data_IF_771683891408
#
_entry.id   IF_771683891408
#
_cell.length_a   1.000
_cell.length_b   1.000
_cell.length_c   1.000
_cell.angle_alpha   90.00
_cell.angle_beta   90.00
_cell.angle_gamma   90.00
#
_symmetry.space_group_name_H-M   'P 1'
#
loop_
_entity.id
_entity.type
_entity.pdbx_description
1 polymer ?
#
# COMPACT_ATOMS: atom_id res chain seq x y z
N UNK A 1 5.77 18.17 -65.29
CA UNK A 1 5.81 19.56 -65.09
C UNK A 1 5.31 20.19 -63.93
N UNK A 2 5.88 20.27 -62.57
CA UNK A 2 5.29 21.27 -61.89
C UNK A 2 3.78 20.69 -61.08
N UNK A 3 3.74 20.89 -59.61
CA UNK A 3 2.86 21.26 -59.00
C UNK A 3 2.95 19.85 -57.62
N UNK A 4 3.68 20.48 -56.46
CA UNK A 4 3.71 21.82 -55.42
C UNK A 4 2.24 21.73 -54.38
N UNK A 5 2.69 21.42 -53.27
CA UNK A 5 1.93 21.79 -52.05
C UNK A 5 0.86 20.83 -51.81
N UNK A 6 0.70 20.47 -50.41
CA UNK A 6 0.90 21.14 -49.37
C UNK A 6 0.69 20.22 -47.76
N UNK A 7 1.77 19.65 -47.51
CA UNK A 7 1.62 19.25 -46.11
C UNK A 7 1.78 20.03 -44.89
N UNK A 8 0.24 19.85 -44.11
CA UNK A 8 0.09 20.73 -42.80
C UNK A 8 1.08 20.09 -41.80
N UNK A 9 1.72 20.92 -41.16
CA UNK A 9 2.56 20.56 -39.31
C UNK A 9 1.86 20.33 -38.44
N UNK A 10 2.34 19.50 -37.91
CA UNK A 10 1.48 18.89 -36.84
C UNK A 10 2.80 17.47 -36.31
N UNK A 11 3.69 17.91 -35.85
CA UNK A 11 4.44 17.00 -35.61
C UNK A 11 6.42 17.35 -35.07
N UNK A 12 6.13 18.82 -34.02
CA UNK A 12 7.39 18.99 -33.47
C UNK A 12 7.22 19.30 -31.58
N UNK A 13 6.54 18.75 -31.40
CA UNK A 13 6.66 18.66 -29.67
C UNK A 13 6.91 17.28 -29.07
N UNK A 14 7.32 16.53 -29.65
CA UNK A 14 7.48 15.06 -28.59
C UNK A 14 9.08 14.12 -28.88
N UNK A 15 9.66 15.52 -29.03
CA UNK A 15 10.80 15.08 -29.46
C UNK A 15 11.76 15.88 -28.71
N UNK A 16 11.50 16.36 -27.72
CA UNK A 16 12.68 17.20 -26.66
C UNK A 16 13.07 16.54 -25.42
N UNK A 17 12.45 15.38 -25.20
CA UNK A 17 12.54 14.96 -23.60
C UNK A 17 13.86 13.76 -23.70
N UNK A 18 14.45 13.43 -25.23
CA UNK A 18 15.00 12.28 -24.69
C UNK A 18 16.61 12.62 -25.35
N UNK A 19 16.79 13.32 -25.03
CA UNK A 19 18.35 13.91 -25.32
C UNK A 19 19.16 14.53 -23.93
N UNK A 20 18.63 14.50 -22.98
CA UNK A 20 19.33 14.92 -21.64
C UNK A 20 19.77 13.53 -20.69
N UNK A 21 20.76 12.78 -20.78
CA UNK A 21 20.79 11.85 -19.93
C UNK A 21 20.57 11.73 -18.77
N UNK A 22 19.59 11.37 -18.44
CA UNK A 22 18.49 11.82 -17.12
C UNK A 22 17.57 10.29 -17.04
N UNK A 23 17.90 9.05 -17.46
CA UNK A 23 17.71 8.17 -17.63
C UNK A 23 17.76 7.42 -16.65
N UNK A 24 18.79 7.89 -15.36
CA UNK A 24 19.73 6.93 -14.57
C UNK A 24 19.29 8.09 -13.14
N UNK A 25 18.48 8.53 -13.31
CA UNK A 25 18.33 9.83 -11.89
C UNK A 25 17.12 9.21 -10.97
N UNK A 26 15.53 8.49 -11.62
CA UNK A 26 14.72 8.18 -10.78
C UNK A 26 14.31 7.27 -11.42
N UNK A 27 14.66 5.62 -10.27
CA UNK A 27 14.56 4.41 -10.43
C UNK A 27 13.10 3.89 -10.12
N UNK A 28 12.37 3.68 -11.21
CA UNK A 28 11.11 3.01 -10.26
C UNK A 28 11.40 1.34 -9.90
N UNK A 29 10.46 1.52 -9.10
CA UNK A 29 10.52 0.33 -8.17
C UNK A 29 9.45 -0.23 -8.85
N UNK A 30 9.73 -2.05 -9.27
CA UNK A 30 9.54 -2.77 -9.05
C UNK A 30 8.60 -3.52 -7.39
N UNK A 31 9.11 -3.16 -6.57
CA UNK A 31 8.87 -3.72 -5.04
C UNK A 31 8.92 -2.10 -4.47
N UNK A 32 7.80 -2.10 -2.87
CA UNK A 32 7.93 -1.30 -2.29
C UNK A 32 6.89 -1.31 -1.32
N UNK A 33 6.66 -0.50 -0.42
CA UNK A 33 5.36 0.10 0.33
C UNK A 33 4.42 0.68 -0.84
N UNK A 34 2.66 0.20 -0.49
CA UNK A 34 1.95 0.71 -0.82
C UNK A 34 1.92 1.75 -0.29
N UNK A 35 1.29 2.67 -0.52
CA UNK A 35 0.45 4.28 -0.16
C UNK A 35 0.10 3.80 1.06
N UNK A 36 -0.33 4.26 1.89
CA UNK A 36 -1.13 4.04 3.52
C UNK A 36 -2.73 4.44 3.19
N UNK A 37 -3.01 5.39 2.25
CA UNK A 37 -4.08 5.80 2.18
C UNK A 37 -4.51 5.12 0.98
N UNK A 38 -4.14 4.36 0.14
CA UNK A 38 -4.32 3.25 -0.53
C UNK A 38 -4.95 1.94 -0.01
N UNK A 39 -3.97 1.11 1.23
CA UNK A 39 -4.49 0.24 2.17
C UNK A 39 -3.52 0.49 3.14
N UNK A 40 -3.55 -0.10 4.19
CA UNK A 40 -3.16 -0.36 5.37
C UNK A 40 -3.54 -1.56 6.17
N UNK A 41 -2.51 -2.75 6.45
CA UNK A 41 -2.68 -3.67 7.35
C UNK A 41 -3.95 -3.06 8.94
N UNK A 42 -4.58 -3.90 9.43
CA UNK A 42 -4.97 -3.91 10.70
C UNK A 42 -4.59 -4.71 11.98
N UNK A 43 -3.79 -3.67 12.51
CA UNK A 43 -2.65 -4.53 13.59
C UNK A 43 -3.23 -4.16 14.79
N UNK A 44 -3.09 -5.38 15.78
CA UNK A 44 -3.81 -5.33 16.84
C UNK A 44 -3.31 -4.84 18.04
N UNK A 45 -2.21 -4.69 18.23
CA UNK A 45 -1.59 -3.69 19.39
C UNK A 45 -0.88 -3.04 18.64
N UNK A 46 -1.05 -1.66 18.08
CA UNK A 46 -0.49 -0.38 18.15
C UNK A 46 0.77 0.33 18.80
N UNK A 47 2.20 0.23 18.18
CA UNK A 47 3.42 0.41 18.19
C UNK A 47 3.76 1.47 17.98
N UNK A 48 5.22 1.72 18.14
CA UNK A 48 5.88 3.07 17.60
C UNK A 48 5.90 2.27 16.38
N UNK A 49 5.92 3.27 14.88
CA UNK A 49 6.01 3.60 13.48
C UNK A 49 8.02 2.95 13.76
N UNK A 50 8.25 3.42 12.30
CA UNK A 50 9.68 3.28 12.07
C UNK A 50 10.18 4.09 12.75
N UNK A 51 11.61 4.06 13.06
CA UNK A 51 12.71 4.96 13.99
C UNK A 51 13.85 4.54 13.26
N UNK A 52 14.33 5.84 12.86
CA UNK A 52 15.55 5.75 12.03
C UNK A 52 16.59 6.96 12.17
N UNK A 53 18.46 6.85 11.70
CA UNK A 53 18.39 8.35 12.40
C UNK A 53 18.96 8.90 11.48
N UNK A 54 19.18 8.56 10.05
CA UNK A 54 18.90 9.80 9.40
C UNK A 54 17.81 10.55 8.62
N UNK A 55 17.59 12.13 8.63
CA UNK A 55 16.97 12.47 8.30
C UNK A 55 16.09 12.39 7.30
N UNK A 56 14.69 12.48 7.22
CA UNK A 56 14.22 12.55 5.72
C UNK A 56 14.77 13.44 5.24
N UNK A 57 14.35 13.54 3.37
CA UNK A 57 14.74 14.65 2.63
C UNK A 57 13.72 15.67 3.29
N UNK A 58 13.88 16.88 2.22
CA UNK A 58 13.09 17.42 2.45
C UNK A 58 11.68 16.98 1.07
N UNK A 59 10.50 17.24 1.75
CA UNK A 59 9.04 16.82 0.43
C UNK A 59 9.84 17.48 -0.24
N UNK A 60 9.15 16.67 -1.63
CA UNK A 60 9.48 17.04 -2.86
C UNK A 60 7.99 18.11 -3.42
N UNK A 61 8.12 18.55 -4.51
CA UNK A 61 6.82 18.89 -5.22
C UNK A 61 6.61 17.58 -6.08
N UNK A 62 5.39 17.36 -5.81
CA UNK A 62 4.82 15.74 -6.59
C UNK A 62 3.51 16.79 -7.27
N UNK A 63 3.47 16.38 -8.51
CA UNK A 63 2.08 16.54 -9.45
C UNK A 63 1.53 15.54 -9.31
N UNK A 64 0.18 15.58 -9.56
CA UNK A 64 -0.83 14.79 -10.17
C UNK A 64 -0.84 14.30 -11.76
N UNK A 65 -0.26 13.39 -12.05
CA UNK A 65 -0.17 12.91 -13.66
C UNK A 65 -1.66 13.43 -14.38
N UNK A 66 -1.30 13.85 -15.77
CA UNK A 66 -2.48 14.27 -16.07
C UNK A 66 -3.94 13.78 -16.62
N UNK A 67 -3.61 12.63 -16.49
CA UNK A 67 -4.59 11.62 -16.88
C UNK A 67 -5.52 11.50 -15.15
N UNK A 68 -6.54 11.85 -15.23
CA UNK A 68 -7.31 12.13 -14.05
C UNK A 68 -8.41 10.67 -14.13
N UNK A 69 -8.34 9.65 -13.41
CA UNK A 69 -9.55 8.21 -13.62
C UNK A 69 -11.18 9.64 -14.01
N UNK A 70 -11.84 9.03 -14.51
CA UNK A 70 -13.62 9.12 -14.58
C UNK A 70 -14.38 9.13 -12.81
N UNK A 71 -14.86 10.35 -12.19
CA UNK A 71 -15.40 10.05 -11.69
C UNK A 71 -14.51 11.08 -9.87
N UNK A 72 -15.21 11.01 -8.95
CA UNK A 72 -14.85 11.44 -7.63
C UNK A 72 -13.46 10.96 -7.25
N UNK A 73 -12.85 11.04 -7.44
CA UNK A 73 -11.14 10.90 -7.13
C UNK A 73 -10.48 12.15 -7.00
N UNK A 74 -9.56 11.99 -5.74
CA UNK A 74 -8.85 13.15 -5.16
C UNK A 74 -7.60 12.52 -5.47
N UNK A 75 -6.35 13.50 -5.59
CA UNK A 75 -4.98 13.15 -5.41
C UNK A 75 -4.74 13.27 -3.83
N UNK A 76 -4.12 12.16 -3.59
CA UNK A 76 -2.92 12.31 -2.48
C UNK A 76 -1.82 12.05 -2.86
N UNK A 77 -0.71 12.71 -2.33
CA UNK A 77 0.60 13.27 -2.29
C UNK A 77 0.90 12.38 -1.80
N UNK A 78 2.42 11.62 -2.10
CA UNK A 78 3.27 10.62 -1.83
C UNK A 78 4.41 11.50 -0.35
N UNK A 79 4.65 10.74 -0.43
CA UNK A 79 5.64 10.68 0.74
C UNK A 79 7.39 9.54 0.90
N UNK A 80 8.43 10.33 1.70
CA UNK A 80 9.60 9.39 1.72
C UNK A 80 9.43 8.46 2.86
N UNK A 81 9.59 7.26 2.21
CA UNK A 81 9.45 6.01 3.33
C UNK A 81 11.29 5.47 3.27
N UNK A 82 11.52 4.72 4.58
CA UNK A 82 12.96 4.19 4.58
C UNK A 82 12.53 2.64 4.45
N UNK A 83 13.56 2.89 3.36
CA UNK A 83 14.43 1.27 2.77
C UNK A 83 15.05 0.64 3.80
N UNK A 84 14.77 -0.59 4.55
CA UNK A 84 15.61 -0.89 5.42
C UNK A 84 17.01 -1.89 4.86
N UNK A 85 16.59 -2.20 3.56
CA UNK A 85 17.67 -3.22 2.48
C UNK A 85 18.75 -2.36 2.06
N UNK A 86 18.61 -0.80 1.64
CA UNK A 86 19.57 0.14 0.89
C UNK A 86 20.02 0.97 1.76
N UNK A 87 19.21 0.81 3.04
CA UNK A 87 19.56 2.08 4.39
C UNK A 87 19.40 3.32 3.80
N UNK A 88 18.34 3.61 2.52
CA UNK A 88 17.92 4.75 2.21
C UNK A 88 16.51 5.22 1.89
N UNK A 89 15.74 6.55 1.81
CA UNK A 89 15.03 7.12 1.78
C UNK A 89 14.44 6.52 0.28
N UNK A 90 13.45 6.21 -0.19
CA UNK A 90 12.29 6.29 -1.57
C UNK A 90 11.31 6.63 -1.33
N UNK A 91 10.74 7.45 -2.59
CA UNK A 91 9.46 8.26 -2.64
C UNK A 91 8.49 7.29 -2.99
N UNK A 92 7.44 7.43 -1.78
CA UNK A 92 6.04 6.47 -2.57
C UNK A 92 5.09 7.21 -3.08
N UNK A 93 5.04 7.19 -4.14
CA UNK A 93 4.54 7.90 -5.30
C UNK A 93 2.74 8.16 -4.75
N UNK A 94 2.15 9.19 -4.26
CA UNK A 94 1.04 9.64 -4.30
C UNK A 94 0.06 8.81 -5.84
N UNK A 95 -1.49 9.45 -5.07
CA UNK A 95 -2.58 8.19 -5.80
C UNK A 95 -3.82 9.14 -6.41
N UNK A 96 -4.47 8.48 -7.20
CA UNK A 96 -5.53 9.10 -7.55
C UNK A 96 -6.83 7.92 -6.22
N UNK A 97 -7.45 8.56 -4.99
CA UNK A 97 -8.49 7.91 -4.06
C UNK A 97 -9.92 8.11 -4.40
N UNK A 98 -10.43 6.97 -4.40
CA UNK A 98 -12.10 7.00 -4.48
C UNK A 98 -12.27 6.82 -2.49
N UNK A 99 -11.84 8.24 -1.81
CA UNK A 99 -12.76 8.82 -0.40
C UNK A 99 -13.77 7.70 0.12
N UNK A 100 -13.18 6.52 1.33
CA UNK A 100 -13.79 5.45 2.00
C UNK A 100 -15.39 6.62 2.61
N UNK A 101 -16.17 6.39 2.29
CA UNK A 101 -17.44 6.55 2.85
C UNK A 101 -17.71 7.32 4.19
N UNK A 102 -17.76 9.09 4.18
CA UNK A 102 -17.71 9.62 5.70
C UNK A 102 -16.41 9.79 6.01
N UNK A 103 -15.29 9.16 5.17
CA UNK A 103 -13.93 9.73 5.74
C UNK A 103 -12.98 10.56 5.08
N UNK A 104 -12.07 11.06 6.03
CA UNK A 104 -10.93 11.88 5.80
C UNK A 104 -9.88 11.36 5.65
N UNK A 105 -9.02 11.70 4.71
CA UNK A 105 -7.47 11.36 4.91
C UNK A 105 -7.18 12.02 5.86
N UNK A 106 -5.55 11.47 7.13
CA UNK A 106 -5.01 12.28 7.64
C UNK A 106 -3.49 11.64 7.05
N UNK A 107 -2.59 12.81 6.41
CA UNK A 107 -0.88 12.23 5.88
C UNK A 107 -0.46 11.78 7.31
N UNK A 108 0.48 10.18 6.75
CA UNK A 108 1.70 10.50 7.66
C UNK A 108 2.61 11.39 7.74
N UNK A 109 4.08 11.14 8.42
CA UNK A 109 4.59 12.08 8.66
C UNK A 109 5.97 11.56 9.17
N UNK A 110 6.88 12.06 9.12
CA UNK A 110 8.13 11.53 9.87
C UNK A 110 8.12 12.76 11.19
N UNK A 111 8.39 12.80 12.50
CA UNK A 111 8.46 13.48 13.48
C UNK A 111 10.33 13.02 13.82
N UNK A 112 10.42 14.48 14.19
CA UNK A 112 11.93 14.36 14.57
C UNK A 112 12.09 14.26 16.24
N UNK A 113 12.82 13.54 16.57
CA UNK A 113 13.22 13.08 17.68
C UNK A 113 14.29 13.56 18.23
N UNK A 114 14.73 13.59 19.90
CA UNK A 114 15.78 13.59 20.58
C UNK A 114 17.04 13.01 19.78
N UNK A 115 16.73 11.92 19.30
CA UNK A 115 18.06 10.52 18.78
C UNK A 115 17.62 10.14 16.83
N UNK A 116 16.97 10.77 16.55
CA UNK A 116 16.39 10.49 15.37
C UNK A 116 15.19 10.85 14.62
N UNK A 117 14.17 10.04 13.64
CA UNK A 117 13.05 10.37 13.14
C UNK A 117 12.21 9.06 13.20
N UNK A 118 11.13 9.57 13.42
CA UNK A 118 10.15 8.58 14.08
C UNK A 118 8.72 8.77 13.10
N UNK A 119 8.49 7.86 12.14
CA UNK A 119 7.45 7.47 11.39
C UNK A 119 6.14 7.12 11.98
N UNK A 120 5.18 8.32 11.78
CA UNK A 120 3.97 8.60 12.13
C UNK A 120 2.77 8.17 11.17
N UNK A 121 2.47 6.75 10.80
CA UNK A 121 1.55 6.66 9.92
C UNK A 121 -0.04 7.46 9.91
N UNK A 122 -0.18 7.87 8.46
CA UNK A 122 -1.41 8.33 8.34
C UNK A 122 -2.84 7.26 8.32
N UNK A 123 -3.51 8.06 8.29
CA UNK A 123 -5.03 6.89 8.59
C UNK A 123 -6.66 7.56 8.28
N UNK A 124 -7.12 7.08 7.87
CA UNK A 124 -8.85 7.11 7.88
C UNK A 124 -9.56 7.38 8.81
N UNK A 125 -9.65 8.94 9.20
CA UNK A 125 -10.81 9.04 10.24
C UNK A 125 -11.89 9.58 9.77
N UNK A 126 -13.04 9.58 10.69
CA UNK A 126 -14.26 9.98 10.60
C UNK A 126 -14.91 11.76 10.43
N UNK A 127 -15.53 11.60 9.37
CA UNK A 127 -15.94 13.44 9.14
C UNK A 127 -16.65 13.89 10.03
N UNK A 128 -16.91 13.04 10.75
CA UNK A 128 -18.47 13.55 11.74
C UNK A 128 -17.59 13.70 13.08
N UNK A 129 -16.51 13.57 12.97
CA UNK A 129 -15.31 14.18 14.61
C UNK A 129 -14.80 14.76 14.13
N UNK A 130 -15.28 15.93 14.89
CA UNK A 130 -14.36 17.39 14.89
C UNK A 130 -12.82 17.44 16.08
N UNK A 131 -13.35 15.93 16.91
CA UNK A 131 -12.46 15.80 18.36
C UNK A 131 -11.41 14.59 17.98
N UNK A 132 -10.18 15.16 17.83
CA UNK A 132 -9.14 14.22 17.65
C UNK A 132 -8.50 13.74 19.52
N UNK A 133 -9.32 12.81 19.86
CA UNK A 133 -9.49 12.16 21.47
C UNK A 133 -8.08 11.49 21.09
N UNK A 134 -6.77 11.51 21.58
CA UNK A 134 -5.72 10.81 22.29
C UNK A 134 -5.71 9.56 23.56
N UNK A 135 -5.87 8.48 23.05
CA UNK A 135 -6.18 7.90 24.31
C UNK A 135 -4.86 6.65 24.60
N UNK A 136 -4.79 6.84 26.37
CA UNK A 136 -3.61 5.94 26.55
C UNK A 136 -3.13 4.58 25.52
N UNK A 137 -2.17 3.79 25.72
CA UNK A 137 -2.17 2.52 24.87
C UNK A 137 -3.44 1.32 25.21
N UNK A 138 -4.06 0.79 24.80
CA UNK A 138 -5.06 -0.36 25.03
C UNK A 138 -3.69 -1.49 25.52
N UNK A 139 -4.73 -2.28 26.56
CA UNK A 139 -4.02 -3.83 26.68
C UNK A 139 -3.81 -4.61 25.34
N UNK A 140 -2.72 -5.39 25.56
CA UNK A 140 -2.19 -6.62 24.63
C UNK A 140 -3.88 -7.06 24.32
N UNK A 141 -4.15 -7.53 22.79
CA UNK A 141 -5.46 -7.77 22.23
C UNK A 141 -5.55 -9.56 22.63
N UNK A 142 -6.58 -9.58 23.12
CA UNK A 142 -7.23 -10.61 23.27
C UNK A 142 -8.16 -11.33 22.42
N UNK A 143 -7.82 -11.08 21.33
CA UNK A 143 -8.31 -11.82 19.93
C UNK A 143 -8.29 -12.72 19.71
N UNK A 144 -9.50 -13.44 19.75
CA UNK A 144 -9.26 -14.97 19.77
C UNK A 144 -10.73 -15.67 18.91
N UNK A 145 -10.30 -15.48 17.00
CA UNK A 145 -11.49 -15.57 16.55
C UNK A 145 -10.96 -16.64 15.71
N UNK A 146 -11.69 -17.17 14.91
CA UNK A 146 -13.87 -17.03 14.52
C UNK A 146 -13.98 -17.81 16.05
N UNK A 147 -14.91 -16.81 16.86
CA UNK A 147 -15.37 -17.86 17.90
C UNK A 147 -16.90 -18.74 17.49
N UNK A 148 -17.39 -18.68 16.67
CA UNK A 148 -18.26 -19.82 16.33
C UNK A 148 -18.17 -20.10 14.87
N UNK A 149 -18.50 -21.01 14.26
CA UNK A 149 -18.62 -21.42 12.66
C UNK A 149 -19.50 -19.62 11.91
N UNK A 150 -19.26 -19.63 10.63
CA UNK A 150 -19.96 -18.33 10.52
C UNK A 150 -21.29 -19.17 9.78
N UNK A 151 -22.11 -18.16 9.97
CA UNK A 151 -23.83 -18.58 9.85
C UNK A 151 -23.98 -18.59 8.26
N UNK A 152 -23.38 -18.33 7.52
CA UNK A 152 -23.56 -18.79 5.91
C UNK A 152 -22.04 -18.58 5.15
N UNK A 153 -22.01 -19.07 4.28
CA UNK A 153 -20.52 -19.27 3.07
C UNK A 153 -20.34 -17.61 2.89
N UNK A 154 -21.25 -16.76 3.03
CA UNK A 154 -21.30 -15.28 2.50
C UNK A 154 -20.62 -14.50 3.66
N UNK A 155 -20.37 -15.09 5.20
CA UNK A 155 -20.11 -14.29 5.77
C UNK A 155 -18.41 -13.98 5.98
N UNK A 156 -18.05 -12.72 6.83
CA UNK A 156 -16.83 -12.73 7.14
C UNK A 156 -16.37 -12.58 8.38
N UNK A 157 -15.80 -12.89 9.20
CA UNK A 157 -15.33 -12.28 10.68
C UNK A 157 -14.47 -11.18 10.61
N UNK A 158 -14.70 -10.22 11.57
CA UNK A 158 -14.29 -9.50 11.97
C UNK A 158 -13.73 -9.24 13.09
N UNK A 159 -12.40 -9.16 13.81
CA UNK A 159 -11.73 -9.47 15.09
C UNK A 159 -12.32 -8.39 15.93
N UNK A 160 -12.28 -9.00 17.13
CA UNK A 160 -12.36 -8.00 18.27
C UNK A 160 -11.52 -7.06 18.49
N UNK A 161 -12.36 -5.76 19.23
CA UNK A 161 -11.29 -4.32 19.55
C UNK A 161 -11.60 -4.12 20.88
N UNK A 162 -10.22 -3.56 21.55
CA UNK A 162 -10.83 -2.98 22.71
C UNK A 162 -11.34 -1.52 22.40
N UNK A 163 -12.51 -1.61 23.26
CA UNK A 163 -13.32 0.39 23.14
C UNK A 163 -12.85 0.95 23.96
N UNK A 164 -12.61 2.16 24.28
CA UNK A 164 -12.78 3.38 25.30
C UNK A 164 -13.99 3.09 25.93
N UNK A 165 -14.41 3.18 27.28
CA UNK A 165 -15.53 4.01 27.51
C UNK A 165 -15.49 4.38 29.08
N UNK A 166 -16.09 5.69 28.71
CA UNK A 166 -15.76 6.76 29.51
C UNK A 166 -14.24 7.28 30.25
N UNK A 167 -13.43 6.04 31.12
CA UNK A 167 -12.32 5.77 31.93
C UNK A 167 -11.51 4.65 31.69
N UNK A 168 -11.58 3.79 31.15
CA UNK A 168 -11.57 2.41 30.39
C UNK A 168 -11.50 1.66 29.96
N UNK A 169 -10.38 0.48 29.29
CA UNK A 169 -10.96 -0.31 28.04
C UNK A 169 -11.79 -1.21 28.31
N UNK A 170 -12.78 -1.53 27.51
CA UNK A 170 -13.64 -2.70 27.55
C UNK A 170 -13.42 -3.43 26.06
N UNK A 171 -13.43 -4.89 26.25
CA UNK A 171 -13.18 -5.76 25.34
C UNK A 171 -14.93 -5.73 24.28
N UNK A 172 -14.72 -5.07 23.05
CA UNK A 172 -15.62 -5.41 21.86
C UNK A 172 -15.58 -7.25 21.44
N UNK A 173 -16.51 -8.30 21.46
CA UNK A 173 -15.41 -9.16 20.76
C UNK A 173 -16.24 -9.05 19.26
N UNK A 174 -15.12 -10.33 18.34
CA UNK A 174 -15.17 -10.17 16.83
C UNK A 174 -16.70 -10.73 16.95
N UNK A 175 -17.41 -10.10 15.21
CA UNK A 175 -18.41 -10.91 15.21
C UNK A 175 -18.26 -11.10 13.71
N UNK A 176 -19.15 -11.68 12.86
CA UNK A 176 -19.59 -12.01 11.38
C UNK A 176 -20.06 -10.76 10.92
N UNK A 177 -19.49 -10.44 9.63
CA UNK A 177 -20.74 -9.64 8.86
C UNK A 177 -21.06 -10.68 7.21
N UNK A 178 -21.75 -9.43 6.82
CA UNK A 178 -22.49 -10.25 5.45
C UNK A 178 -21.18 -9.59 4.28
N UNK A 179 -20.36 -10.42 3.77
CA UNK A 179 -19.48 -10.11 2.87
C UNK A 179 -20.71 -9.41 1.93
N UNK A 180 -20.15 -8.30 1.13
CA UNK A 180 -20.43 -7.18 0.27
C UNK A 180 -19.49 -6.93 -1.07
N UNK A 181 -19.76 -7.47 -2.29
CA UNK A 181 -18.88 -7.62 -3.46
C UNK A 181 -17.96 -6.40 -3.65
N UNK A 182 -18.25 -5.38 -3.41
CA UNK A 182 -17.97 -4.28 -4.33
C UNK A 182 -16.85 -3.68 -3.01
N UNK A 183 -17.21 -4.33 -1.67
CA UNK A 183 -16.10 -3.82 -0.66
C UNK A 183 -15.58 -4.70 0.42
N UNK A 184 -14.75 -3.46 1.21
CA UNK A 184 -13.83 -4.35 2.45
C UNK A 184 -13.95 -3.68 3.39
N UNK A 185 -14.32 -4.39 4.61
CA UNK A 185 -14.89 -4.04 5.45
C UNK A 185 -13.27 -3.86 6.36
N UNK A 186 -12.80 -2.49 6.53
CA UNK A 186 -11.85 -2.35 7.73
C UNK A 186 -12.03 -2.73 9.07
N UNK A 187 -11.68 -3.41 9.83
CA UNK A 187 -12.24 -3.16 11.33
C UNK A 187 -11.57 -2.28 12.25
N UNK A 188 -12.03 -1.43 13.26
CA UNK A 188 -11.57 -0.78 14.16
C UNK A 188 -10.28 -1.16 14.60
N UNK A 189 -9.28 -0.51 14.71
CA UNK A 189 -8.08 -0.44 15.55
C UNK A 189 -7.74 0.56 15.96
N UNK A 190 -6.39 0.68 16.53
CA UNK A 190 -5.75 1.74 17.03
C UNK A 190 -4.67 2.12 16.14
N UNK A 191 -4.25 4.01 16.38
CA UNK A 191 -2.99 4.17 15.46
C UNK A 191 -2.36 4.66 16.53
N UNK A 192 -0.81 4.49 16.76
CA UNK A 192 0.05 4.67 17.82
C UNK A 192 0.68 6.37 17.17
N UNK A 193 0.19 6.95 18.09
CA UNK A 193 1.08 8.35 17.72
C UNK A 193 1.90 8.63 19.31
N UNK A 194 2.62 9.85 19.59
CA UNK A 194 3.73 9.57 20.76
C UNK A 194 2.61 10.81 21.63
N UNK A 195 1.87 11.28 21.36
CA UNK A 195 1.02 11.64 22.44
C UNK A 195 0.00 10.88 22.90
N UNK A 196 -0.41 9.50 22.32
CA UNK A 196 -1.34 8.24 22.70
C UNK A 196 -1.84 7.90 21.14
N UNK A 197 -2.91 7.10 21.95
CA UNK A 197 -3.26 6.15 20.82
C UNK A 197 -4.14 6.55 20.04
N UNK A 198 -4.76 7.04 18.57
CA UNK A 198 -5.64 7.20 18.11
C UNK A 198 -7.14 6.40 17.49
N UNK A 199 -8.31 6.24 17.83
CA UNK A 199 -9.23 5.08 17.95
C UNK A 199 -9.62 5.49 16.12
N UNK A 200 -9.29 4.60 15.37
CA UNK A 200 -10.04 4.12 13.65
C UNK A 200 -11.10 3.61 14.37
N UNK A 201 -12.60 4.20 14.26
CA UNK A 201 -13.86 3.39 13.66
C UNK A 201 -13.93 2.45 12.62
N UNK A 202 -14.06 1.18 12.78
CA UNK A 202 -14.42 0.62 11.54
C UNK A 202 -15.08 1.02 10.72
N UNK A 203 -15.20 0.88 9.08
CA UNK A 203 -15.87 1.18 7.93
C UNK A 203 -15.94 0.26 6.68
N UNK A 204 -16.60 0.52 5.87
CA UNK A 204 -16.67 0.37 4.44
C UNK A 204 -15.42 1.08 3.41
N UNK A 205 -14.98 0.40 3.06
CA UNK A 205 -13.55 0.79 1.90
C UNK A 205 -14.04 0.27 0.75
N UNK A 206 -13.58 0.39 -0.78
CA UNK A 206 -13.68 0.46 -1.87
C UNK A 206 -13.47 -1.28 -2.05
N UNK A 207 -13.58 -2.05 -2.67
CA UNK A 207 -12.37 -3.65 -3.19
C UNK A 207 -11.45 -2.37 -4.39
N UNK A 208 -10.61 -3.16 -3.53
CA UNK A 208 -8.95 -2.40 -4.11
C UNK A 208 -8.99 -1.98 -5.75
N UNK A 209 -9.50 -3.10 -6.68
CA UNK A 209 -9.79 -2.29 -7.69
C UNK A 209 -10.80 -1.39 -8.44
N UNK A 210 -11.41 -0.98 -7.07
CA UNK A 210 -12.59 0.33 -7.35
C UNK A 210 -11.58 1.93 -6.50
N UNK A 211 -10.61 1.46 -5.98
CA UNK A 211 -10.04 2.83 -4.96
C UNK A 211 -9.74 3.67 -5.71
N UNK A 212 -9.17 3.31 -6.95
CA UNK A 212 -8.37 4.34 -7.52
C UNK A 212 -7.00 3.59 -8.48
N UNK A 213 -6.18 4.53 -8.32
CA UNK A 213 -5.01 4.52 -9.39
C UNK A 213 -3.43 4.59 -8.00
N UNK A 214 -3.27 3.54 -8.05
CA UNK A 214 -2.04 3.14 -7.31
C UNK A 214 -0.75 3.37 -7.99
N UNK A 215 0.61 4.40 -7.69
CA UNK A 215 1.22 4.29 -8.66
C UNK A 215 2.55 3.20 -8.39
N UNK A 216 3.65 3.36 -8.80
CA UNK A 216 4.82 2.87 -8.07
C UNK A 216 5.69 3.85 -7.17
N UNK A 217 6.56 3.40 -6.14
CA UNK A 217 7.26 3.80 -5.58
C UNK A 217 8.81 4.16 -6.36
N UNK A 218 9.48 5.20 -6.03
CA UNK A 218 10.45 5.64 -7.07
C UNK A 218 11.79 5.75 -6.18
N UNK A 219 13.00 5.56 -6.58
CA UNK A 219 14.50 5.65 -6.19
C UNK A 219 14.72 7.05 -6.74
N UNK A 220 14.77 8.12 -5.95
CA UNK A 220 15.30 9.65 -6.54
C UNK A 220 16.76 9.67 -5.64
N UNK A 221 17.73 9.82 -6.51
CA UNK A 221 18.77 10.49 -6.30
C UNK A 221 18.89 11.89 -5.70
N UNK A 222 19.68 12.03 -4.24
CA UNK A 222 19.76 13.41 -3.79
C UNK A 222 19.75 14.23 -5.01
N UNK A 223 20.91 14.44 -5.67
CA UNK A 223 21.26 15.66 -6.81
C UNK A 223 19.71 15.42 -7.86
N UNK A 224 18.86 15.25 -7.83
CA UNK A 224 17.77 15.10 -8.99
C UNK A 224 16.67 16.06 -7.70
N UNK A 225 16.35 15.15 -6.83
CA UNK A 225 15.53 16.02 -6.02
C UNK A 225 15.64 17.38 -5.16
N UNK A 226 17.40 17.28 -5.01
CA UNK A 226 17.53 18.65 -4.40
C UNK A 226 17.60 20.29 -5.37
N UNK A 227 17.41 19.83 -7.16
CA UNK A 227 17.35 20.60 -7.93
C UNK A 227 16.28 21.78 -7.46
N UNK A 228 16.63 22.92 -7.73
CA UNK A 228 15.34 24.05 -7.86
C UNK A 228 14.49 23.88 -9.02
N UNK A 229 12.94 24.09 -8.31
CA UNK A 229 12.03 23.97 -9.20
C UNK A 229 11.64 22.10 -9.92
N UNK A 230 12.33 21.33 -8.84
CA UNK A 230 12.16 19.73 -9.32
C UNK A 230 10.77 19.53 -8.85
N UNK A 231 10.65 19.03 -10.05
CA UNK A 231 8.56 18.26 -9.76
C UNK A 231 8.52 17.08 -10.34
N UNK A 232 7.77 16.23 -9.17
CA UNK A 232 7.81 14.56 -9.68
C UNK A 232 6.54 14.38 -10.25
N UNK A 233 5.88 13.82 -11.07
CA UNK A 233 5.09 13.26 -11.87
C UNK A 233 4.81 11.92 -11.41
N UNK A 234 4.38 10.61 -10.92
CA UNK A 234 4.20 9.44 -11.17
C UNK A 234 3.47 8.90 -12.48
N UNK A 235 3.96 7.79 -13.51
CA UNK A 235 3.80 7.64 -14.83
C UNK A 235 3.57 5.80 -14.51
N UNK A 236 3.90 5.32 -13.51
CA UNK A 236 3.83 4.10 -13.77
C UNK A 236 2.98 3.30 -12.34
N UNK A 237 2.25 2.39 -13.24
CA UNK A 237 0.91 2.08 -12.34
C UNK A 237 0.96 0.40 -12.06
N UNK A 238 0.68 0.30 -10.31
CA UNK A 238 0.74 -0.88 -10.08
C UNK A 238 -0.55 -1.69 -10.26
N UNK A 239 -1.49 -2.81 -10.92
CA UNK A 239 -2.28 -3.48 -11.68
C UNK A 239 -2.73 -4.02 -10.52
N UNK A 240 -3.25 -3.76 -9.49
CA UNK A 240 -4.27 -4.43 -8.04
C UNK A 240 -4.60 -5.22 -8.12
N UNK A 241 -4.99 -5.72 -9.34
CA UNK A 241 -5.67 -6.91 -9.75
C UNK A 241 -5.03 -8.13 -9.21
N UNK A 242 -4.06 -8.05 -10.26
CA UNK A 242 -2.90 -8.58 -10.03
C UNK A 242 -1.84 -9.21 -8.97
N UNK A 243 -1.98 -7.61 -8.65
CA UNK A 243 -1.30 -7.38 -6.73
C UNK A 243 -1.53 -7.62 -5.77
N UNK A 244 -2.90 -7.93 -5.26
CA UNK A 244 -3.41 -8.37 -4.14
C UNK A 244 -3.22 -10.02 -3.95
N UNK A 245 -3.54 -10.71 -4.56
CA UNK A 245 -2.74 -12.24 -4.31
C UNK A 245 -1.45 -12.33 -3.65
N UNK A 246 -0.41 -11.05 -4.38
CA UNK A 246 0.87 -11.14 -3.89
C UNK A 246 1.07 -9.80 -2.78
N UNK A 247 0.49 -9.39 -2.07
CA UNK A 247 0.98 -8.51 -1.02
C UNK A 247 1.15 -8.87 0.13
N UNK A 248 1.94 -8.21 0.37
CA UNK A 248 3.07 -8.22 2.03
C UNK A 248 2.48 -7.68 3.08
N UNK A 249 2.33 -8.06 4.27
CA UNK A 249 2.27 -6.74 5.71
C UNK A 249 3.14 -6.50 6.40
N UNK A 250 3.57 -5.67 6.82
CA UNK A 250 4.78 -5.33 7.81
C UNK A 250 4.31 -4.80 9.39
N UNK A 251 3.45 -5.39 9.86
CA UNK A 251 2.90 -4.96 11.04
C UNK A 251 3.21 -3.60 11.79
N UNK A 252 4.34 -3.79 12.18
CA UNK A 252 5.20 -2.67 12.64
C UNK A 252 5.72 -1.52 11.99
N UNK A 253 5.38 -1.11 10.71
CA UNK A 253 5.21 0.06 10.00
C UNK A 253 4.21 0.47 9.60
N UNK A 254 3.02 -0.56 9.85
CA UNK A 254 1.81 -0.73 9.30
C UNK A 254 1.45 -0.22 7.69
N UNK A 255 2.61 -1.09 7.10
CA UNK A 255 2.03 -0.95 5.53
C UNK A 255 2.10 -2.25 4.81
N UNK A 256 1.62 -1.80 3.67
CA UNK A 256 1.33 -3.36 2.78
C UNK A 256 2.91 -3.31 1.46
N UNK A 257 3.13 -3.92 1.45
CA UNK A 257 4.01 -3.99 0.11
C UNK A 257 3.29 -5.17 -0.60
N UNK A 258 4.33 -4.42 -1.71
CA UNK A 258 4.39 -5.70 -3.03
C UNK A 258 5.59 -5.75 -3.67
N UNK A 259 5.48 -6.38 -4.41
CA UNK A 259 6.71 -6.94 -5.32
C UNK A 259 7.61 -8.08 -4.78
N UNK A 260 8.57 -8.26 -4.94
CA UNK A 260 9.88 -9.24 -4.35
C UNK A 260 9.83 -9.07 -2.79
N UNK A 261 9.43 -9.68 -2.60
CA UNK A 261 9.60 -10.10 -0.60
C UNK A 261 9.30 -11.75 -0.54
N UNK A 262 9.64 -12.17 -1.34
CA UNK A 262 9.64 -14.00 -0.88
C UNK A 262 10.47 -14.23 -0.14
N UNK A 263 11.43 -13.93 -0.33
CA UNK A 263 12.73 -14.70 0.19
C UNK A 263 12.59 -14.65 2.12
N UNK A 264 13.43 -15.65 2.02
CA UNK A 264 12.62 -16.24 3.98
C UNK A 264 13.37 -14.58 5.22
N UNK A 265 14.61 -14.57 4.63
CA UNK A 265 14.98 -13.50 5.68
C UNK A 265 13.93 -12.17 5.21
N UNK A 266 12.72 -11.93 4.65
CA UNK A 266 12.00 -10.83 4.98
C UNK A 266 10.48 -11.20 6.29
N UNK A 267 10.60 -12.37 6.22
CA UNK A 267 10.09 -12.89 7.32
C UNK A 267 10.70 -12.74 8.42
N UNK A 268 11.63 -13.00 8.64
CA UNK A 268 12.61 -12.42 9.78
C UNK A 268 12.70 -11.06 10.20
N UNK A 269 12.66 -10.51 8.94
CA UNK A 269 12.32 -8.75 9.16
C UNK A 269 11.02 -8.06 9.83
N UNK A 270 9.76 -9.19 9.54
CA UNK A 270 8.46 -8.90 9.77
C UNK A 270 7.71 -8.16 8.87
N UNK A 271 8.21 -9.09 7.54
CA UNK A 271 7.53 -8.89 6.23
C UNK A 271 6.88 -10.28 5.82
N UNK A 272 5.66 -10.16 6.18
CA UNK A 272 5.03 -11.14 6.27
C UNK A 272 4.45 -11.45 4.96
N UNK A 273 3.39 -12.35 3.89
CA UNK A 273 2.54 -12.75 3.43
C UNK A 273 1.27 -12.64 3.47
N UNK A 274 0.45 -11.83 3.02
CA UNK A 274 -1.13 -11.89 3.76
C UNK A 274 -1.55 -12.79 4.13
N UNK A 275 -1.88 -14.43 4.03
CA UNK A 275 -2.19 -15.33 4.35
C UNK A 275 -1.25 -15.56 5.55
N UNK A 276 -0.43 -15.22 5.94
CA UNK A 276 0.51 -15.43 6.80
C UNK A 276 0.44 -14.57 7.89
N UNK A 277 0.29 -13.43 7.59
CA UNK A 277 0.03 -12.22 8.47
C UNK A 277 -1.49 -12.43 9.30
N UNK A 278 -2.73 -12.27 8.41
CA UNK A 278 -4.16 -12.70 8.36
C UNK A 278 -4.13 -13.33 9.83
N UNK A 279 -3.23 -14.87 9.87
CA UNK A 279 -3.94 -15.68 10.99
C UNK A 279 -3.10 -15.56 12.04
N UNK A 280 -2.00 -14.54 11.76
CA UNK A 280 -1.32 -14.33 12.86
C UNK A 280 -1.52 -13.80 13.84
N UNK A 281 -1.22 -13.56 15.54
CA UNK A 281 -1.23 -12.75 16.24
C UNK A 281 -1.30 -11.07 16.17
N UNK A 282 -0.24 -10.84 15.45
CA UNK A 282 -0.07 -9.50 15.06
C UNK A 282 -0.96 -8.48 14.20
N UNK A 283 -2.16 -8.95 14.02
CA UNK A 283 -3.40 -8.34 13.06
C UNK A 283 -4.09 -9.21 12.17
N UNK A 284 -4.69 -8.29 11.20
CA UNK A 284 -5.81 -8.88 10.51
C UNK A 284 -5.53 -7.90 9.01
N UNK A 285 -6.05 -8.71 8.10
CA UNK A 285 -5.66 -8.32 7.06
C UNK A 285 -7.30 -8.28 5.97
N UNK A 286 -7.78 -7.15 5.75
CA UNK A 286 -9.26 -7.14 5.03
C UNK A 286 -9.21 -7.15 3.63
N UNK A 287 -8.09 -7.13 2.99
CA UNK A 287 -7.96 -7.28 1.96
C UNK A 287 -7.89 -8.88 1.50
N UNK A 288 -7.18 -9.31 2.05
CA UNK A 288 -7.09 -10.97 1.91
C UNK A 288 -8.36 -12.01 2.75
N UNK A 289 -9.07 -11.02 3.37
CA UNK A 289 -10.04 -11.90 4.07
C UNK A 289 -11.08 -11.63 3.18
N UNK A 290 -11.37 -10.29 2.60
CA UNK A 290 -12.30 -10.29 0.79
C UNK A 290 -11.80 -11.22 0.39
N UNK A 291 -10.86 -11.34 -0.22
CA UNK A 291 -10.23 -11.97 -1.51
C UNK A 291 -10.55 -14.36 -1.07
N UNK A 292 -10.39 -14.16 -0.02
CA UNK A 292 -10.87 -15.68 0.64
C UNK A 292 -12.27 -16.08 0.33
N UNK A 293 -13.42 -14.90 0.26
CA UNK A 293 -14.63 -14.71 0.32
C UNK A 293 -15.22 -14.91 -1.14
N UNK A 294 -14.51 -13.93 -1.57
CA UNK A 294 -14.66 -13.34 -3.22
C UNK A 294 -14.68 -15.21 -3.58
N UNK A 295 -13.16 -15.53 -3.59
CA UNK A 295 -12.87 -17.16 -4.18
C UNK A 295 -13.61 -18.13 -3.50
N UNK A 296 -14.38 -18.28 -2.39
CA UNK A 296 -14.56 -19.25 -1.92
C UNK A 296 -15.99 -20.21 -2.75
N UNK A 297 -16.68 -19.74 -3.30
CA UNK A 297 -17.72 -19.98 -3.66
C UNK A 297 -16.94 -20.49 -5.48
N UNK A 298 -16.46 -19.95 -6.12
CA UNK A 298 -15.85 -20.18 -7.61
C UNK A 298 -14.81 -20.69 -7.94
N UNK A 299 -13.63 -20.48 -7.52
CA UNK A 299 -12.02 -21.29 -7.25
C UNK A 299 -12.20 -21.63 -5.35
N UNK A 300 -12.35 -23.00 -5.00
CA UNK A 300 -12.08 -23.31 -3.36
C UNK A 300 -10.72 -23.85 -3.20
N UNK A 301 -9.80 -23.64 -4.38
CA UNK A 301 -8.42 -23.77 -4.48
C UNK A 301 -7.51 -22.56 -4.03
N UNK A 302 -8.44 -21.44 -4.37
CA UNK A 302 -7.28 -20.29 -4.87
C UNK A 302 -6.47 -19.82 -3.35
N UNK A 303 -6.86 -20.37 -2.36
CA UNK A 303 -5.55 -20.02 -1.14
C UNK A 303 -4.63 -20.57 -0.79
N UNK A 304 -4.72 -21.79 -1.42
CA UNK A 304 -4.08 -23.17 -1.26
C UNK A 304 -3.03 -22.56 -2.59
N UNK A 305 -3.76 -22.12 -3.68
CA UNK A 305 -2.46 -21.70 -5.04
C UNK A 305 -2.17 -20.48 -4.43
N UNK A 306 -2.47 -19.47 -3.72
CA UNK A 306 -1.55 -18.21 -3.45
C UNK A 306 -0.31 -18.89 -2.91
N UNK A 307 -0.65 -19.84 -1.51
CA UNK A 307 0.43 -20.22 -1.03
C UNK A 307 1.74 -21.30 -1.41
N UNK A 308 0.70 -22.34 -2.38
CA UNK A 308 2.12 -22.86 -3.26
C UNK A 308 2.62 -21.77 -4.20
N UNK A 309 2.25 -20.84 -4.79
CA UNK A 309 2.94 -20.04 -5.66
C UNK A 309 4.01 -18.58 -4.86
N UNK A 310 3.62 -19.09 -3.65
CA UNK A 310 3.95 -18.12 -2.81
C UNK A 310 5.62 -18.89 -2.29
N UNK A 311 5.47 -20.15 -1.86
CA UNK A 311 6.88 -21.30 -1.72
C UNK A 311 7.49 -21.41 -2.66
N UNK A 312 6.94 -21.39 -3.99
CA UNK A 312 7.52 -21.63 -5.25
C UNK A 312 8.39 -20.68 -5.48
N UNK A 313 7.85 -19.07 -5.44
CA UNK A 313 9.11 -17.93 -5.74
C UNK A 313 10.04 -17.73 -4.58
N UNK A 314 9.27 -18.39 -3.07
CA UNK A 314 10.57 -18.24 -2.37
C UNK A 314 11.62 -19.52 -2.67
N UNK A 315 11.42 -20.55 -2.93
CA UNK A 315 12.77 -21.48 -3.21
C UNK A 315 13.20 -21.71 -5.04
N UNK A 316 12.32 -20.63 -5.74
CA UNK A 316 12.89 -20.58 -6.97
C UNK A 316 12.86 -18.89 -7.23
N UNK A 317 14.08 -18.37 -7.24
CA UNK A 317 14.52 -17.32 -7.28
C UNK A 317 13.86 -16.45 -8.79
N UNK A 318 14.49 -17.08 -9.90
CA UNK A 318 13.87 -16.83 -11.29
C UNK A 318 12.52 -16.42 -11.10
N UNK A 319 12.09 -17.23 -10.77
CA UNK A 319 10.02 -16.54 -10.86
C UNK A 319 9.63 -15.74 -9.79
N UNK A 320 10.56 -14.86 -9.09
CA UNK A 320 10.51 -13.75 -8.39
C UNK A 320 10.22 -12.45 -9.05
N UNK A 321 9.10 -11.74 -9.02
CA UNK A 321 9.11 -10.32 -9.43
C UNK A 321 10.43 -9.54 -9.63
N UNK A 322 10.90 -9.22 -11.24
CA UNK A 322 11.55 -8.20 -11.54
C UNK A 322 11.43 -6.90 -9.63
N UNK A 323 12.77 -6.71 -9.72
CA UNK A 323 13.06 -5.40 -8.21
C UNK A 323 12.87 -4.04 -8.78
N UNK A 324 12.66 -3.88 -9.90
CA UNK A 324 13.01 -2.62 -10.98
C UNK A 324 11.96 -2.55 -12.15
N UNK A 325 11.77 -1.29 -12.83
CA UNK A 325 10.68 -1.39 -13.89
C UNK A 325 12.00 -1.80 -15.24
N UNK A 326 12.50 -0.73 -15.06
CA UNK A 326 13.73 -0.66 -16.22
C UNK A 326 14.46 -2.18 -16.72
N UNK A 327 14.78 -2.84 -15.66
CA UNK A 327 15.17 -4.15 -15.92
C UNK A 327 13.80 -5.20 -16.67
N UNK A 328 13.05 -4.43 -16.22
CA UNK A 328 11.49 -5.30 -17.16
C UNK A 328 11.62 -5.08 -18.70
N UNK A 329 11.85 -4.09 -19.22
CA UNK A 329 11.78 -3.35 -20.78
C UNK A 329 13.16 -4.19 -21.36
N UNK A 330 13.94 -4.31 -20.98
CA UNK A 330 15.31 -5.20 -21.20
C UNK A 330 15.14 -6.87 -20.92
N UNK A 331 14.44 -6.89 -20.44
CA UNK A 331 14.01 -8.28 -20.33
C UNK A 331 12.88 -9.60 -21.61
N UNK A 332 12.29 -8.09 -22.76
CA UNK A 332 11.52 -8.62 -23.66
C UNK A 332 12.11 -9.63 -24.45
N UNK A 333 12.79 -10.16 -24.62
CA UNK A 333 13.47 -11.10 -25.53
C UNK A 333 13.61 -12.68 -25.27
N UNK A 334 12.99 -13.27 -24.08
CA UNK A 334 12.87 -14.31 -23.64
C UNK A 334 11.44 -14.99 -23.18
N UNK A 335 11.38 -16.11 -23.42
CA UNK A 335 9.66 -16.86 -23.09
C UNK A 335 9.48 -16.87 -21.89
N UNK A 336 8.90 -16.00 -21.76
CA UNK A 336 8.24 -15.31 -20.37
C UNK A 336 7.01 -17.20 -20.05
N UNK A 337 7.83 -17.62 -19.37
CA UNK A 337 6.80 -18.76 -18.51
C UNK A 337 6.21 -17.84 -17.50
N UNK A 338 4.30 -17.55 -18.25
CA UNK A 338 3.78 -17.14 -16.69
C UNK A 338 4.04 -16.25 -15.78
N UNK A 339 5.28 -15.22 -16.25
CA UNK A 339 5.22 -14.18 -14.86
C UNK A 339 4.72 -13.02 -15.32
N UNK A 340 2.94 -12.85 -14.43
CA UNK A 340 2.33 -12.14 -14.03
C UNK A 340 2.56 -11.27 -13.22
N UNK A 341 3.36 -9.92 -13.92
CA UNK A 341 3.79 -8.70 -13.33
C UNK A 341 3.31 -7.60 -13.35
N UNK A 342 2.77 -7.04 -12.23
CA UNK A 342 1.65 -6.05 -11.44
C UNK A 342 1.89 -4.14 -12.53
N UNK A 343 2.92 -4.76 -13.36
CA UNK A 343 3.03 -3.10 -13.43
C UNK A 343 2.88 -2.64 -14.93
N UNK A 344 2.00 -2.12 -14.92
CA UNK A 344 1.91 -1.10 -16.31
C UNK A 344 2.23 0.05 -16.85
N UNK A 345 2.30 0.80 -17.80
CA UNK A 345 2.15 2.03 -17.97
C UNK A 345 0.97 2.57 -18.05
N UNK A 346 0.72 3.74 -17.26
CA UNK A 346 -0.85 4.65 -17.53
C UNK A 346 -1.00 4.85 -18.90
#
# INVERSE_FOLDING_TARGET
MLMLLLACALSSTLWAQDDLGLDNEVEIMGRGPIHEAFAAPVVFDPEPGLFVYSPPPESIEEMPPDERPEGNFVWIGGYWSWDDEDGDYLWVSGIWRDVPPGRQWVPGYWRQSPKGYQWISGYWMATASNVVEYLPLPPASIEVGPSSEPPTPGHTWIPGCWVWHETRYVWRPGYWIVYQPDWVWVPASYVWTPGGCLFVDGYWDYAPVRRGVLFAPVRMSRVVYSQPAFVYSPHVVIDVDLAVGHFFARPRVRHYYFGDYYAREYVAAGIYPSFAFHYSRYGYDPIYAREVIVHRAVDPGWDLSIRADFFQRREKVELRPVRTYDTRRTAVGQPVIQSHTVISLA
#
